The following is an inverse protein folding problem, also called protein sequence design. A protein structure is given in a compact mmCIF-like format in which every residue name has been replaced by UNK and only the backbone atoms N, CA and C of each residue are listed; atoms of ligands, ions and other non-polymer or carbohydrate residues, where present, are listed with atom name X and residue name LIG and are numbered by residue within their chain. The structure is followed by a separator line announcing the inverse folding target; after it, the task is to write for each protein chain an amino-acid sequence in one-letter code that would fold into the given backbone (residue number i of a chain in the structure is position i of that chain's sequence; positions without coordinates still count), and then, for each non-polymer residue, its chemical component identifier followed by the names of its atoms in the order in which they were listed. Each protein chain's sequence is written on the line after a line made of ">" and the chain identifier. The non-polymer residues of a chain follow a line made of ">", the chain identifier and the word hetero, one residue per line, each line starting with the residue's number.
data_IF_363332867033
#
_entry.id   IF_363332867033
#
_cell.length_a   1.000
_cell.length_b   1.000
_cell.length_c   1.000
_cell.angle_alpha   90.00
_cell.angle_beta   90.00
_cell.angle_gamma   90.00
#
_symmetry.space_group_name_H-M   'P 1'
#
loop_
_entity.id
_entity.type
_entity.pdbx_description
1 polymer ?
#
# COMPACT_ATOMS: atom_id res chain seq x y z
N UNK A 1 0.74 -3.49 25.01
CA UNK A 1 1.40 -2.88 24.30
C UNK A 1 0.69 -1.30 25.44
N UNK A 2 1.65 -0.57 25.81
CA UNK A 2 1.75 0.80 26.40
C UNK A 2 1.45 1.96 25.16
N UNK A 3 0.85 2.15 24.67
CA UNK A 3 0.39 3.44 23.98
C UNK A 3 0.81 4.72 24.41
N UNK A 4 2.16 5.05 24.77
CA UNK A 4 2.06 6.58 25.43
C UNK A 4 1.68 7.61 23.93
N UNK A 5 1.30 8.96 24.54
CA UNK A 5 1.26 9.62 23.71
C UNK A 5 2.59 10.82 23.45
N UNK A 6 3.03 11.26 22.50
CA UNK A 6 4.44 11.77 21.95
C UNK A 6 5.16 13.03 22.78
N UNK A 7 4.11 13.45 23.99
CA UNK A 7 3.82 14.54 24.77
C UNK A 7 4.03 13.96 26.27
N UNK A 8 3.93 12.69 26.32
CA UNK A 8 4.35 12.35 27.58
C UNK A 8 5.69 12.82 28.35
N UNK A 9 5.11 13.05 29.27
CA UNK A 9 6.33 13.62 30.46
C UNK A 9 6.43 12.98 31.47
N UNK A 10 7.54 12.94 32.45
CA UNK A 10 7.56 12.55 33.83
C UNK A 10 6.99 13.22 35.19
N UNK A 11 5.96 13.22 35.99
CA UNK A 11 5.35 14.35 36.57
C UNK A 11 6.05 14.66 37.55
N UNK A 12 7.35 14.32 37.58
CA UNK A 12 8.16 14.04 38.60
C UNK A 12 9.31 15.54 38.23
N UNK A 13 9.83 15.29 36.92
CA UNK A 13 11.08 16.27 36.67
C UNK A 13 10.44 16.56 34.90
N UNK A 14 9.35 16.34 34.54
CA UNK A 14 8.62 16.87 33.69
C UNK A 14 9.65 16.66 32.05
N UNK A 15 10.38 15.95 32.23
CA UNK A 15 11.39 15.27 30.96
C UNK A 15 10.51 13.98 30.01
N UNK A 16 10.54 13.86 28.77
CA UNK A 16 10.17 13.40 28.03
C UNK A 16 9.96 12.09 27.85
N UNK A 17 9.09 11.42 28.00
CA UNK A 17 9.67 9.68 28.26
C UNK A 17 9.73 9.02 26.31
N UNK A 18 9.89 9.65 25.66
CA UNK A 18 9.89 9.84 24.45
C UNK A 18 11.41 9.33 24.10
N UNK A 19 12.55 10.13 24.72
CA UNK A 19 13.87 10.47 24.83
C UNK A 19 14.35 9.04 25.24
N UNK A 20 15.54 8.51 24.96
CA UNK A 20 16.11 7.04 24.86
C UNK A 20 16.85 7.15 26.58
N UNK A 21 16.91 8.45 27.38
CA UNK A 21 17.67 8.91 28.49
C UNK A 21 16.69 8.51 29.88
N UNK A 22 15.05 8.53 29.56
CA UNK A 22 14.42 9.10 30.47
C UNK A 22 13.20 7.89 30.44
N UNK A 23 13.61 6.45 30.51
CA UNK A 23 12.86 5.39 30.28
C UNK A 23 11.69 5.59 31.70
N UNK A 24 10.89 5.22 31.40
CA UNK A 24 9.29 5.16 32.51
C UNK A 24 9.23 3.85 33.28
N UNK A 25 9.22 3.58 34.97
CA UNK A 25 9.28 2.28 35.52
C UNK A 25 8.30 2.65 36.43
N UNK A 26 7.10 1.31 36.26
CA UNK A 26 6.21 1.16 37.29
C UNK A 26 6.86 1.21 38.68
N UNK A 27 6.70 1.73 39.40
CA UNK A 27 7.00 1.31 41.13
C UNK A 27 5.57 0.29 41.85
N UNK A 28 6.15 -0.06 43.09
CA UNK A 28 4.81 -1.08 43.64
C UNK A 28 3.41 -0.42 43.79
N UNK A 29 3.44 0.85 44.07
CA UNK A 29 2.42 1.39 44.36
C UNK A 29 1.25 1.77 42.89
N UNK A 30 2.06 1.85 41.70
CA UNK A 30 1.49 1.50 40.29
C UNK A 30 1.45 2.80 39.72
N UNK A 31 2.02 3.75 40.41
CA UNK A 31 2.94 4.93 40.03
C UNK A 31 3.73 5.02 38.97
N UNK A 32 3.93 5.91 38.13
CA UNK A 32 5.45 5.52 37.23
C UNK A 32 6.19 6.82 37.34
N UNK A 33 7.66 6.12 37.25
CA UNK A 33 8.58 7.68 37.40
C UNK A 33 9.43 7.20 36.56
N UNK A 34 10.19 7.98 35.76
CA UNK A 34 11.38 7.73 34.79
C UNK A 34 12.46 7.56 35.99
N UNK A 35 13.21 6.82 35.64
CA UNK A 35 14.47 5.70 35.42
C UNK A 35 15.25 6.83 36.46
N UNK A 36 15.84 8.26 36.32
CA UNK A 36 16.64 9.28 36.59
C UNK A 36 15.80 10.14 38.25
N UNK A 37 14.62 9.71 38.33
CA UNK A 37 13.66 10.40 39.78
C UNK A 37 13.30 9.42 40.63
N UNK A 38 13.61 7.74 39.99
CA UNK A 38 13.84 7.20 40.99
C UNK A 38 15.02 7.17 41.49
N UNK A 39 16.37 6.79 41.06
CA UNK A 39 17.40 6.96 41.28
C UNK A 39 17.69 7.96 42.17
N UNK A 40 17.42 9.30 42.17
CA UNK A 40 17.30 10.42 42.95
C UNK A 40 16.47 10.15 44.37
N UNK A 41 15.32 9.76 44.46
CA UNK A 41 14.64 9.68 45.61
C UNK A 41 16.22 9.09 47.14
N UNK A 42 15.72 9.84 48.41
CA UNK A 42 16.13 9.36 49.65
C UNK A 42 15.95 8.14 50.20
N UNK A 43 16.50 7.37 50.86
CA UNK A 43 16.59 6.37 51.42
C UNK A 43 15.67 6.26 53.04
N UNK A 44 14.95 5.85 53.22
CA UNK A 44 14.27 4.69 52.12
C UNK A 44 12.84 5.48 51.59
N UNK A 45 12.72 4.48 50.37
CA UNK A 45 12.12 4.99 49.06
C UNK A 45 10.82 4.74 49.11
N UNK A 46 10.20 6.60 49.16
CA UNK A 46 8.82 6.73 49.44
C UNK A 46 8.65 7.34 47.94
N UNK A 47 6.86 6.83 47.34
CA UNK A 47 6.35 7.41 46.02
C UNK A 47 6.03 8.79 46.40
N UNK A 48 6.44 9.43 45.49
CA UNK A 48 6.21 10.77 45.77
C UNK A 48 4.21 11.14 45.62
N UNK A 49 3.55 10.80 45.35
CA UNK A 49 2.19 10.87 44.74
C UNK A 49 1.24 10.16 45.81
N UNK A 50 1.91 9.29 46.20
CA UNK A 50 0.31 8.29 47.44
C UNK A 50 1.53 7.69 48.76
N UNK A 51 3.02 8.21 48.75
CA UNK A 51 3.80 7.91 49.98
C UNK A 51 3.61 6.67 50.67
N UNK A 52 3.69 5.83 49.59
CA UNK A 52 3.69 4.66 50.05
C UNK A 52 5.54 3.77 49.84
N UNK A 53 5.78 2.87 51.16
CA UNK A 53 7.16 2.76 50.48
C UNK A 53 7.44 1.85 49.33
N UNK A 54 8.74 1.83 48.86
CA UNK A 54 9.23 0.73 48.19
C UNK A 54 10.21 0.48 48.08
N UNK A 55 10.81 -0.89 47.57
CA UNK A 55 12.38 -1.36 46.93
C UNK A 55 12.81 -1.02 45.95
N UNK A 56 13.33 -0.42 45.25
CA UNK A 56 14.36 0.38 44.14
C UNK A 56 14.70 -0.97 43.48
N UNK A 57 15.11 -1.69 44.22
CA UNK A 57 16.03 -2.72 43.36
C UNK A 57 15.17 -3.86 42.94
N UNK A 58 14.17 -4.40 43.69
CA UNK A 58 13.26 -5.38 43.80
C UNK A 58 11.70 -4.95 43.60
N UNK A 59 11.46 -3.77 43.34
CA UNK A 59 9.57 -3.25 43.40
C UNK A 59 9.84 -2.13 42.19
N UNK A 60 10.55 -2.47 41.61
CA UNK A 60 10.39 -1.35 39.68
C UNK A 60 10.26 -2.26 38.88
N UNK A 61 9.66 -2.06 38.00
CA UNK A 61 9.21 -2.72 36.19
C UNK A 61 9.45 -1.29 35.50
N UNK A 62 10.33 -1.70 34.71
CA UNK A 62 10.84 -0.70 33.43
C UNK A 62 9.82 -1.31 32.21
N UNK A 63 8.93 -0.12 32.28
CA UNK A 63 8.09 -0.24 30.96
C UNK A 63 8.82 0.22 29.60
N UNK A 64 8.34 -1.27 28.75
CA UNK A 64 8.67 -0.90 27.71
C UNK A 64 7.50 0.14 26.57
N UNK A 65 8.26 0.99 26.33
CA UNK A 65 6.87 1.97 25.93
C UNK A 65 7.30 1.48 24.03
N UNK A 66 6.35 1.52 23.20
CA UNK A 66 6.49 1.68 21.35
C UNK A 66 6.72 3.19 21.72
N UNK A 67 7.63 3.88 21.47
CA UNK A 67 7.28 5.33 20.57
C UNK A 67 7.13 5.18 19.21
N UNK A 68 5.80 5.05 18.63
CA UNK A 68 5.44 5.14 17.54
C UNK A 68 5.71 6.75 16.64
N UNK A 69 6.66 7.40 17.25
CA UNK A 69 6.70 8.81 17.32
C UNK A 69 8.29 9.21 16.26
N UNK A 70 8.97 8.15 16.25
CA UNK A 70 9.69 8.04 14.79
C UNK A 70 10.00 6.88 13.86
N UNK A 71 8.90 6.32 13.39
CA UNK A 71 8.76 5.52 12.75
C UNK A 71 7.09 5.26 12.67
N UNK A 72 6.72 5.55 11.23
CA UNK A 72 5.70 4.58 10.72
C UNK A 72 6.66 2.70 10.78
N UNK A 73 6.78 2.66 12.26
CA UNK A 73 7.55 1.24 12.08
C UNK A 73 6.16 -0.15 12.16
N UNK A 74 5.80 -0.60 11.29
CA UNK A 74 6.13 -2.13 11.31
C UNK A 74 7.18 -2.22 11.93
N UNK A 75 7.13 -3.74 12.75
CA UNK A 75 8.04 -3.79 14.17
C UNK A 75 9.01 -3.87 13.11
N UNK A 76 10.12 -3.23 13.74
CA UNK A 76 11.52 -3.46 13.21
C UNK A 76 12.11 -3.63 14.68
N UNK A 77 12.26 -4.78 15.02
CA UNK A 77 13.72 -5.08 16.27
C UNK A 77 14.70 -4.43 15.63
N UNK A 78 15.47 -3.40 15.95
CA UNK A 78 16.78 -2.67 16.02
C UNK A 78 17.54 -3.33 17.09
N UNK A 79 17.71 -4.47 17.43
CA UNK A 79 18.87 -4.81 18.31
C UNK A 79 19.90 -4.01 18.18
N UNK A 80 19.67 -2.33 18.91
CA UNK A 80 21.34 -1.38 18.96
C UNK A 80 21.88 -2.30 20.04
N UNK A 81 22.59 -2.86 19.60
CA UNK A 81 24.37 -2.97 19.92
C UNK A 81 25.39 -2.20 18.65
N UNK A 82 25.89 -1.59 19.60
CA UNK A 82 26.83 -0.53 18.89
C UNK A 82 27.93 -1.56 18.03
N UNK A 83 27.30 -2.16 16.80
CA UNK A 83 28.18 -2.55 15.83
C UNK A 83 28.47 -1.55 14.56
N UNK A 84 29.52 -1.21 14.55
CA UNK A 84 30.08 -0.67 13.09
C UNK A 84 29.01 -1.31 12.07
N UNK A 85 27.91 -0.64 11.64
CA UNK A 85 26.84 -0.56 10.95
C UNK A 85 27.74 -0.92 8.83
N UNK A 86 27.42 -2.11 9.13
CA UNK A 86 28.21 -2.42 7.32
C UNK A 86 27.97 -1.41 6.51
N UNK A 87 28.58 -1.47 5.21
CA UNK A 87 28.02 -0.42 4.22
C UNK A 87 27.11 -0.90 3.33
N UNK A 88 26.36 -2.20 3.41
CA UNK A 88 25.19 -2.74 2.95
C UNK A 88 23.99 -2.48 3.68
N UNK A 89 24.41 -2.36 5.24
CA UNK A 89 23.12 -1.73 6.17
C UNK A 89 22.84 -0.57 5.97
N UNK A 90 23.67 0.45 6.12
CA UNK A 90 23.29 1.99 5.28
C UNK A 90 22.63 2.18 4.17
N UNK A 91 23.29 1.25 2.96
CA UNK A 91 22.57 1.03 1.62
C UNK A 91 20.87 0.55 1.73
N UNK A 92 21.03 -0.51 2.56
CA UNK A 92 19.58 -1.04 2.52
C UNK A 92 18.61 0.14 3.54
N UNK A 93 18.89 0.66 4.38
CA UNK A 93 18.55 2.02 4.77
C UNK A 93 17.73 2.74 3.70
N UNK A 94 18.98 3.32 2.73
CA UNK A 94 18.75 4.46 2.05
C UNK A 94 17.66 3.92 0.80
N UNK A 95 17.43 2.70 0.93
CA UNK A 95 16.70 1.97 -0.24
C UNK A 95 15.37 1.63 -0.03
N UNK A 96 15.09 1.68 1.52
CA UNK A 96 13.94 1.92 2.16
C UNK A 96 12.98 2.80 2.08
N UNK A 97 14.21 4.42 2.55
CA UNK A 97 13.59 5.68 2.50
C UNK A 97 13.30 5.64 1.40
N UNK A 98 13.72 5.80 0.04
CA UNK A 98 13.51 6.06 -1.21
C UNK A 98 12.23 5.18 -1.45
N UNK A 99 11.79 4.30 -1.26
CA UNK A 99 10.52 3.20 -1.23
C UNK A 99 9.50 4.03 -0.97
N UNK A 100 9.54 4.59 0.71
CA UNK A 100 9.06 5.26 1.39
C UNK A 100 8.24 6.70 0.82
N UNK A 101 9.40 6.94 0.03
CA UNK A 101 9.06 8.36 -0.26
C UNK A 101 8.71 8.38 -1.71
N UNK A 102 8.61 7.45 -2.31
CA UNK A 102 7.95 7.16 -3.83
C UNK A 102 6.63 6.61 -3.67
N UNK A 103 6.43 5.83 -2.32
CA UNK A 103 5.12 5.40 -1.78
C UNK A 103 3.99 6.17 -1.03
N UNK A 104 4.57 7.49 -0.32
CA UNK A 104 3.59 8.87 -0.27
C UNK A 104 3.57 9.81 -0.80
N UNK A 105 4.94 10.06 -1.63
CA UNK A 105 4.84 11.10 -2.62
C UNK A 105 4.14 11.17 -3.70
N UNK A 106 4.83 9.55 -4.19
CA UNK A 106 4.38 9.58 -5.71
C UNK A 106 5.84 10.04 -6.18
N UNK A 107 5.58 9.02 -7.57
CA UNK A 107 6.75 9.24 -8.39
C UNK A 107 6.35 8.90 -9.92
N UNK A 108 7.33 8.65 -10.84
CA UNK A 108 7.01 8.89 -12.18
C UNK A 108 7.24 7.43 -12.49
N UNK A 109 6.88 6.88 -13.43
CA UNK A 109 6.80 5.38 -13.58
C UNK A 109 8.24 5.18 -13.88
N UNK A 110 8.81 5.76 -14.45
CA UNK A 110 10.81 5.78 -15.11
C UNK A 110 11.22 5.97 -13.69
N UNK A 111 11.33 6.86 -12.72
CA UNK A 111 11.51 6.86 -11.29
C UNK A 111 11.52 5.37 -10.23
N UNK A 112 10.22 4.73 -10.44
CA UNK A 112 9.69 3.50 -9.82
C UNK A 112 10.78 2.20 -10.60
N UNK A 113 10.52 2.40 -12.01
CA UNK A 113 11.26 1.12 -12.44
C UNK A 113 12.81 1.00 -11.99
N UNK A 114 13.72 2.84 -12.51
CA UNK A 114 15.00 2.71 -12.27
C UNK A 114 14.87 2.04 -10.74
N UNK A 115 14.41 2.51 -9.55
CA UNK A 115 14.94 2.27 -8.27
C UNK A 115 14.15 0.33 -8.35
N UNK A 116 13.50 -0.27 -8.82
CA UNK A 116 13.42 -1.32 -8.82
C UNK A 116 14.52 -2.68 -9.09
N UNK A 117 15.36 -2.23 -10.70
CA UNK A 117 16.14 -2.53 -11.05
C UNK A 117 17.23 -2.17 -10.41
N UNK A 118 17.93 -1.18 -9.84
CA UNK A 118 18.98 -0.82 -8.79
C UNK A 118 18.73 -1.53 -7.67
N UNK A 119 17.75 -1.73 -6.96
CA UNK A 119 17.68 -2.81 -5.50
C UNK A 119 18.02 -4.15 -6.60
N UNK A 120 17.52 -4.47 -7.38
CA UNK A 120 17.45 -6.20 -7.80
C UNK A 120 18.34 -6.75 -8.23
N UNK A 121 19.84 -5.71 -9.12
CA UNK A 121 21.26 -5.62 -8.95
C UNK A 121 21.61 -5.76 -8.08
N UNK A 122 21.46 -5.08 -6.83
CA UNK A 122 21.89 -4.69 -5.61
C UNK A 122 21.78 -6.21 -4.56
N UNK A 123 19.94 -6.92 -4.95
CA UNK A 123 19.85 -7.91 -4.18
C UNK A 123 20.86 -9.22 -5.07
N UNK A 124 21.39 -9.05 -5.74
CA UNK A 124 21.77 -10.15 -6.83
C UNK A 124 23.60 -10.53 -5.66
N UNK A 125 23.50 -9.89 -4.63
CA UNK A 125 24.87 -10.04 -3.97
C UNK A 125 24.72 -10.27 -2.69
N UNK A 126 23.48 -10.17 -2.01
CA UNK A 126 23.54 -10.22 -0.82
C UNK A 126 22.10 -10.84 -0.09
N UNK A 127 21.30 -11.38 -1.02
CA UNK A 127 20.15 -12.66 -0.61
C UNK A 127 19.55 -12.71 0.73
N UNK A 128 20.23 -12.63 1.85
CA UNK A 128 19.39 -13.32 2.46
C UNK A 128 19.70 -12.31 4.12
N UNK A 129 20.29 -11.17 3.74
CA UNK A 129 20.67 -9.99 5.26
C UNK A 129 19.18 -9.12 5.06
N UNK A 130 18.52 -9.22 4.39
CA UNK A 130 17.90 -7.79 4.22
C UNK A 130 16.59 -8.31 3.95
N UNK A 131 15.88 -9.13 4.81
CA UNK A 131 14.14 -9.43 4.34
C UNK A 131 13.26 -8.51 4.31
N UNK A 132 13.27 -7.42 4.82
CA UNK A 132 12.61 -6.28 4.83
C UNK A 132 12.36 -5.26 3.74
N UNK A 133 13.76 -5.19 3.05
CA UNK A 133 13.95 -4.41 1.88
C UNK A 133 13.34 -5.41 0.76
N UNK A 134 13.39 -6.73 0.81
CA UNK A 134 12.93 -7.67 -0.17
C UNK A 134 11.49 -7.62 -0.12
N UNK A 135 10.88 -7.70 0.66
CA UNK A 135 9.58 -7.47 0.66
C UNK A 135 8.76 -6.14 -0.37
N UNK A 136 9.36 -4.90 0.69
CA UNK A 136 9.31 -3.73 0.23
C UNK A 136 9.29 -3.53 -1.51
N UNK A 137 10.84 -4.01 -1.55
CA UNK A 137 11.21 -4.07 -2.96
C UNK A 137 10.07 -5.21 -3.79
N UNK A 138 9.63 -6.30 -3.51
CA UNK A 138 8.81 -7.21 -3.90
C UNK A 138 7.68 -6.47 -4.33
N UNK A 139 6.83 -6.34 -2.74
CA UNK A 139 5.58 -5.15 -2.76
C UNK A 139 5.35 -4.24 -4.19
N UNK A 140 6.69 -3.20 -4.25
CA UNK A 140 6.53 -2.23 -5.47
C UNK A 140 6.79 -2.59 -6.97
N UNK A 141 7.67 -3.89 -6.88
CA UNK A 141 7.86 -4.50 -7.81
C UNK A 141 6.38 -5.05 -8.46
N UNK A 142 5.61 -5.41 -7.53
CA UNK A 142 4.61 -6.53 -8.11
C UNK A 142 3.11 -5.04 -8.84
N UNK A 143 3.18 -4.21 -7.63
CA UNK A 143 2.34 -3.17 -7.26
C UNK A 143 2.71 -1.90 -8.78
N UNK A 144 3.89 -2.17 -9.52
CA UNK A 144 4.56 -1.26 -10.19
C UNK A 144 4.11 -2.22 -11.86
N UNK A 145 4.01 -3.57 -11.68
CA UNK A 145 3.22 -4.39 -13.10
C UNK A 145 2.11 -4.75 -12.94
N UNK A 146 1.11 -4.66 -11.58
CA UNK A 146 -0.59 -4.42 -12.00
C UNK A 146 -1.00 -2.89 -12.24
N UNK A 147 0.20 -1.99 -12.14
CA UNK A 147 -0.60 -0.53 -12.26
C UNK A 147 -0.34 -0.93 -14.18
N UNK A 148 0.60 -0.80 -14.57
CA UNK A 148 0.86 -1.20 -16.17
C UNK A 148 -0.36 -2.12 -16.68
N UNK A 149 -0.55 -3.19 -16.31
CA UNK A 149 -1.14 -3.93 -16.54
C UNK A 149 -2.85 -3.67 -16.53
N UNK A 150 -3.19 -2.80 -15.63
CA UNK A 150 -4.32 -2.06 -15.37
C UNK A 150 -4.31 -0.89 -16.61
N UNK A 151 -3.50 0.06 -17.05
CA UNK A 151 -3.50 0.86 -18.30
C UNK A 151 -3.43 0.07 -19.56
N UNK A 152 -3.10 -1.00 -19.65
CA UNK A 152 -3.17 -1.60 -20.89
C UNK A 152 -4.83 -2.02 -21.24
N UNK A 153 -5.45 -2.64 -19.80
CA UNK A 153 -6.58 -3.31 -19.97
C UNK A 153 -7.26 -2.21 -20.62
N UNK A 154 -7.46 -1.06 -19.50
CA UNK A 154 -7.88 0.25 -20.27
C UNK A 154 -8.18 0.70 -21.62
N UNK A 155 -7.21 0.17 -21.93
CA UNK A 155 -7.16 0.57 -23.71
C UNK A 155 -7.31 -0.29 -24.33
N UNK A 156 -6.90 -1.49 -24.43
CA UNK A 156 -7.71 -2.26 -24.49
C UNK A 156 -9.14 -2.51 -24.66
N UNK A 157 -9.80 -2.31 -23.66
CA UNK A 157 -11.62 -2.03 -23.50
C UNK A 157 -11.93 -0.99 -23.99
N UNK A 158 -11.11 0.05 -24.12
CA UNK A 158 -11.79 1.53 -25.11
C UNK A 158 -11.84 0.63 -26.78
N UNK A 159 -10.56 0.38 -27.02
CA UNK A 159 -10.34 -0.58 -28.58
C UNK A 159 -11.39 -1.74 -28.71
N UNK A 160 -11.64 -2.04 -27.79
CA UNK A 160 -12.95 -3.23 -27.88
C UNK A 160 -14.63 -2.51 -28.13
N UNK A 161 -14.66 -1.33 -26.55
CA UNK A 161 -15.96 -0.51 -27.28
C UNK A 161 -16.30 0.26 -28.56
N UNK A 162 -15.09 0.43 -29.40
CA UNK A 162 -15.24 0.67 -30.46
C UNK A 162 -15.16 0.13 -31.49
N UNK A 163 -14.71 -1.08 -31.71
CA UNK A 163 -15.00 -2.49 -32.35
C UNK A 163 -16.69 -2.48 -32.82
N UNK A 164 -16.92 -2.67 -31.06
CA UNK A 164 -18.73 -3.49 -31.04
C UNK A 164 -19.68 -2.03 -31.24
N UNK A 165 -19.04 -0.90 -31.70
CA UNK A 165 -19.95 0.59 -31.83
C UNK A 165 -19.94 0.07 -32.92
N UNK A 166 -18.71 -0.08 -33.88
CA UNK A 166 -18.37 0.26 -35.19
C UNK A 166 -19.47 -1.36 -36.07
N UNK A 167 -19.03 -2.59 -35.48
CA UNK A 167 -19.93 -3.45 -35.76
C UNK A 167 -21.55 -3.26 -35.44
N UNK A 168 -22.05 -2.82 -34.71
CA UNK A 168 -23.05 -2.30 -34.49
C UNK A 168 -24.02 -1.80 -35.54
N UNK A 169 -22.96 -0.56 -35.67
CA UNK A 169 -23.39 0.14 -37.16
C UNK A 169 -23.38 -0.13 -38.49
N UNK A 170 -22.53 -1.48 -38.65
CA UNK A 170 -22.63 -1.98 -39.96
C UNK A 170 -23.57 -3.08 -39.82
N UNK A 171 -23.92 -3.75 -38.86
CA UNK A 171 -25.19 -4.27 -38.51
C UNK A 171 -26.67 -3.62 -38.91
N UNK A 172 -26.62 -2.59 -38.12
CA UNK A 172 -27.75 -1.81 -38.37
C UNK A 172 -28.37 -1.41 -40.02
N UNK A 173 -27.03 -1.03 -40.96
CA UNK A 173 -26.84 -1.15 -42.11
C UNK A 173 -27.30 -2.25 -42.53
N UNK A 174 -26.26 -3.13 -42.43
CA UNK A 174 -26.93 -4.24 -43.66
C UNK A 174 -27.74 -5.15 -43.16
N UNK A 175 -28.86 -4.73 -41.67
CA UNK A 175 -30.32 -5.10 -41.62
C UNK A 175 -31.30 -3.70 -42.24
N UNK A 176 -30.66 -2.65 -42.63
CA UNK A 176 -32.02 -1.77 -43.24
C UNK A 176 -31.55 -2.21 -45.16
N UNK A 177 -30.77 -2.70 -45.63
CA UNK A 177 -30.26 -3.12 -46.63
C UNK A 177 -31.40 -3.94 -46.90
N UNK A 178 -31.21 -5.52 -46.25
CA UNK A 178 -31.95 -6.48 -45.95
C UNK A 178 -33.20 -6.13 -46.02
N UNK A 179 -33.96 -5.75 -45.02
CA UNK A 179 -35.63 -4.89 -45.44
C UNK A 179 -35.90 -4.11 -46.75
N UNK A 180 -34.97 -3.69 -47.47
CA UNK A 180 -35.59 -2.77 -48.36
C UNK A 180 -35.21 -4.08 -49.41
N UNK A 181 -34.19 -4.87 -49.70
CA UNK A 181 -34.52 -6.33 -50.39
C UNK A 181 -35.65 -7.10 -50.28
N UNK A 182 -36.15 -7.32 -49.11
CA UNK A 182 -37.48 -7.73 -48.59
C UNK A 182 -38.79 -7.42 -49.88
N UNK A 183 -38.68 -5.90 -48.97
CA UNK A 183 -39.78 -5.33 -49.92
C UNK A 183 -39.69 -5.45 -51.48
N UNK A 184 -38.45 -4.91 -51.87
CA UNK A 184 -38.36 -5.29 -53.31
C UNK A 184 -38.98 -6.82 -53.93
N UNK A 185 -38.07 -7.28 -53.91
CA UNK A 185 -38.62 -8.76 -53.69
C UNK A 185 -40.12 -8.93 -53.69
N UNK A 186 -40.54 -9.04 -52.88
CA UNK A 186 -42.17 -8.98 -52.32
C UNK A 186 -43.10 -8.31 -53.50
N UNK A 187 -42.66 -6.79 -53.87
CA UNK A 187 -43.00 -6.33 -55.50
C UNK A 187 -43.21 -6.81 -56.11
N UNK A 188 -41.98 -7.83 -56.58
CA UNK A 188 -41.27 -8.75 -57.99
C UNK A 188 -42.22 -10.17 -58.02
N UNK A 189 -42.57 -10.31 -57.05
CA UNK A 189 -43.12 -11.30 -56.78
C UNK A 189 -44.96 -11.24 -57.10
N UNK A 190 -45.33 -9.93 -56.57
CA UNK A 190 -46.83 -9.33 -56.90
C UNK A 190 -46.64 -9.01 -58.37
N UNK A 191 -45.67 -8.82 -58.86
CA UNK A 191 -45.54 -8.49 -60.58
C UNK A 191 -45.86 -9.85 -61.31
N UNK A 192 -44.85 -10.54 -61.01
CA UNK A 192 -44.53 -12.35 -61.51
C UNK A 192 -46.34 -12.75 -61.57
N UNK A 193 -46.82 -12.74 -60.65
CA UNK A 193 -48.16 -13.23 -60.06
C UNK A 193 -49.27 -12.52 -60.92
N UNK A 194 -48.95 -10.93 -61.11
CA UNK A 194 -49.98 -10.47 -62.16
C UNK A 194 -50.11 -10.91 -63.73
N UNK A 195 -48.56 -11.21 -63.92
CA UNK A 195 -48.36 -11.20 -65.50
C UNK A 195 -48.70 -12.65 -65.71
N UNK A 196 -48.84 -13.28 -64.82
CA UNK A 196 -49.28 -15.22 -65.14
C UNK A 196 -51.08 -14.98 -65.04
N UNK A 197 -51.59 -14.20 -64.26
CA UNK A 197 -52.92 -14.36 -64.40
C UNK A 197 -53.51 -13.52 -65.69
N UNK A 198 -52.49 -12.58 -66.28
CA UNK A 198 -52.73 -11.78 -67.59
C UNK A 198 -52.66 -12.96 -68.66
N UNK A 199 -51.40 -13.83 -68.56
CA UNK A 199 -50.82 -14.92 -69.60
C UNK A 199 -52.45 -16.13 -69.78
N UNK A 200 -52.71 -16.26 -68.20
CA UNK A 200 -54.07 -17.34 -68.60
C UNK A 200 -55.18 -16.68 -69.15
N UNK A 201 -55.80 -15.59 -68.47
CA UNK A 201 -56.33 -14.75 -68.97
C UNK A 201 -56.44 -14.53 -71.01
N UNK A 202 -55.59 -14.72 -71.46
CA UNK A 202 -54.92 -14.65 -73.15
C UNK A 202 -55.33 -15.51 -73.79
N UNK A 203 -54.72 -17.31 -72.83
CA UNK A 203 -54.91 -18.15 -73.21
C UNK A 203 -56.25 -19.28 -73.30
N UNK A 204 -57.35 -18.50 -72.65
CA UNK A 204 -58.93 -18.54 -72.75
C UNK A 204 -60.02 -17.97 -73.94
#
# INVERSE_FOLDING_TARGET
>A
MLILHPKSTCDVCFDSYVSSERVPYVIKCGHILCENCINKLPEPSICPFCRMPFDRDEEQLRLHIDTATNALSTPLLIRRSEVSLSESATQAQQYLSRITDIVLGGAKAVEVRELIDEIGEWFSDQEEEFRELQTAWLLLKKHSQKKSDLRQCLEDKKELEQQVEFQKNVSDTVQKRLEKYKESNMKMEEQLAELEKERDQLEQ
#
